data_IF_866570353462
#
_entry.id   IF_866570353462
#
_cell.length_a   1.000
_cell.length_b   1.000
_cell.length_c   1.000
_cell.angle_alpha   90.00
_cell.angle_beta   90.00
_cell.angle_gamma   90.00
#
_symmetry.space_group_name_H-M   'P 1'
#
loop_
_entity.id
_entity.type
_entity.pdbx_description
1 polymer ?
#
# COMPACT_ATOMS: atom_id res chain seq x y z
N UNK A 1 -9.55 9.21 1.78
CA UNK A 1 -11.16 8.43 1.77
C UNK A 1 -11.63 8.95 3.04
N UNK A 2 -13.02 9.43 2.80
CA UNK A 2 -13.65 10.26 3.81
C UNK A 2 -13.91 9.35 5.37
N UNK A 3 -13.82 10.55 6.48
CA UNK A 3 -13.81 10.20 7.49
C UNK A 3 -15.37 9.42 8.11
N UNK A 4 -16.08 10.72 7.31
CA UNK A 4 -17.60 10.70 7.42
C UNK A 4 -18.46 9.32 6.69
N UNK A 5 -17.68 9.48 5.56
CA UNK A 5 -18.37 8.64 4.99
C UNK A 5 -17.27 7.07 4.46
N UNK A 6 -17.56 6.53 5.41
CA UNK A 6 -16.33 4.90 5.38
C UNK A 6 -17.29 4.24 4.45
N UNK A 7 -17.53 4.55 2.75
CA UNK A 7 -17.69 3.69 1.92
C UNK A 7 -16.84 3.31 0.96
N UNK A 8 -16.15 1.95 0.35
CA UNK A 8 -15.76 1.56 -0.56
C UNK A 8 -17.12 1.41 -1.57
N UNK A 9 -16.18 2.17 -3.45
CA UNK A 9 -17.33 2.18 -4.52
C UNK A 9 -16.61 1.05 -4.94
N UNK A 10 -17.01 0.42 -5.43
CA UNK A 10 -16.79 -0.32 -6.85
C UNK A 10 -16.97 0.22 -8.15
N UNK A 11 -16.45 0.41 -9.09
CA UNK A 11 -16.77 0.49 -10.18
C UNK A 11 -16.29 -0.04 -11.71
N UNK A 12 -16.87 -0.49 -12.69
CA UNK A 12 -16.58 -1.44 -13.92
C UNK A 12 -16.35 0.24 -14.72
N UNK A 13 -15.30 -0.50 -15.58
CA UNK A 13 -14.96 0.31 -16.89
C UNK A 13 -15.82 -0.42 -17.89
N UNK A 14 -16.49 0.42 -18.82
CA UNK A 14 -17.17 -0.34 -20.25
C UNK A 14 -16.08 -0.03 -20.90
N UNK A 15 -16.67 -0.88 -22.17
CA UNK A 15 -15.99 -0.86 -23.35
C UNK A 15 -15.68 0.68 -24.38
N UNK A 16 -16.28 1.62 -23.73
CA UNK A 16 -16.60 2.74 -24.05
C UNK A 16 -16.28 3.60 -23.58
N UNK A 17 -15.57 3.37 -22.08
CA UNK A 17 -14.65 3.74 -20.92
C UNK A 17 -15.17 4.49 -20.12
N UNK A 18 -16.84 4.48 -20.43
CA UNK A 18 -17.68 5.35 -18.94
C UNK A 18 -17.14 3.93 -17.63
N UNK A 19 -17.86 4.53 -16.21
CA UNK A 19 -17.47 4.18 -15.16
C UNK A 19 -19.02 4.22 -14.80
N UNK A 20 -19.53 2.43 -14.65
CA UNK A 20 -20.28 2.13 -13.89
C UNK A 20 -20.42 1.51 -12.49
N UNK A 21 -21.03 2.19 -11.14
CA UNK A 21 -20.80 2.15 -10.13
C UNK A 21 -21.89 0.56 -9.78
N UNK A 22 -20.79 -1.07 -9.69
CA UNK A 22 -21.34 -1.91 -9.68
C UNK A 22 -21.93 -1.86 -8.37
N UNK A 23 -21.04 -1.27 -6.84
CA UNK A 23 -21.66 -1.82 -5.85
C UNK A 23 -20.65 -0.67 -4.97
N UNK A 24 -21.70 -0.57 -3.62
CA UNK A 24 -20.82 -0.16 -2.57
C UNK A 24 -21.25 -0.90 -1.32
N UNK A 25 -19.59 -0.91 -0.50
CA UNK A 25 -19.15 -1.72 0.76
C UNK A 25 -19.14 -0.60 1.82
N UNK A 26 -19.79 -0.87 3.08
CA UNK A 26 -19.33 -0.26 4.16
C UNK A 26 -20.60 -0.01 5.21
N UNK A 27 -21.33 1.04 4.86
CA UNK A 27 -22.56 1.20 5.86
C UNK A 27 -23.27 -0.44 5.81
N UNK A 28 -23.55 -0.95 4.45
CA UNK A 28 -23.76 -2.09 3.74
C UNK A 28 -22.80 -2.90 3.26
N UNK A 29 -23.32 -4.39 3.16
CA UNK A 29 -22.18 -5.18 2.46
C UNK A 29 -23.17 -5.82 1.36
N UNK A 30 -24.58 -6.13 1.02
CA UNK A 30 -25.43 -6.38 0.35
C UNK A 30 -26.16 -5.08 -0.09
N UNK A 31 -26.23 -5.91 -1.61
CA UNK A 31 -27.21 -4.67 -2.21
C UNK A 31 -28.70 -4.04 -1.62
N UNK A 32 -29.25 -5.81 -0.95
CA UNK A 32 -30.54 -5.81 -0.79
C UNK A 32 -30.55 -5.16 0.31
N UNK A 33 -29.89 -5.30 1.50
CA UNK A 33 -29.55 -5.04 2.88
C UNK A 33 -30.54 -3.36 3.06
N UNK A 34 -30.05 -2.51 1.94
CA UNK A 34 -30.78 -0.95 1.86
C UNK A 34 -32.36 -1.08 2.16
N UNK A 35 -32.67 -2.03 1.23
CA UNK A 35 -34.43 -2.26 0.96
C UNK A 35 -34.49 -2.80 2.22
N UNK A 36 -34.42 -3.75 2.94
CA UNK A 36 -34.48 -4.50 4.07
C UNK A 36 -34.41 -3.14 5.51
N UNK A 37 -33.56 -2.80 5.49
CA UNK A 37 -33.69 -2.25 6.60
C UNK A 37 -34.78 -0.89 6.05
N UNK A 38 -34.78 -0.32 5.11
CA UNK A 38 -35.91 0.72 5.03
C UNK A 38 -37.17 0.05 5.45
N UNK A 39 -37.67 -0.91 4.80
CA UNK A 39 -38.93 -1.80 5.35
C UNK A 39 -39.39 -1.38 7.02
N UNK A 40 -38.24 -1.79 7.82
CA UNK A 40 -38.13 -1.34 9.26
C UNK A 40 -37.87 -0.36 9.32
N UNK A 41 -37.16 0.79 9.01
CA UNK A 41 -36.86 2.11 9.45
C UNK A 41 -37.99 3.37 9.36
N UNK A 42 -39.24 2.92 8.21
CA UNK A 42 -40.19 3.67 8.41
C UNK A 42 -40.92 4.35 9.19
N UNK A 43 -41.20 3.19 10.51
CA UNK A 43 -41.51 3.52 11.36
C UNK A 43 -41.31 4.28 12.58
N UNK A 44 -39.75 4.63 12.55
CA UNK A 44 -39.27 5.31 13.44
C UNK A 44 -38.58 6.94 13.53
N UNK A 45 -38.75 7.54 12.23
CA UNK A 45 -38.01 8.77 11.60
C UNK A 45 -39.52 9.33 10.79
N UNK A 46 -40.64 9.86 11.09
CA UNK A 46 -41.22 10.35 10.38
C UNK A 46 -40.97 12.23 10.03
N UNK A 47 -39.83 12.70 11.15
CA UNK A 47 -39.33 14.05 10.96
C UNK A 47 -37.68 14.53 10.73
N UNK A 48 -37.69 14.63 8.82
CA UNK A 48 -36.82 15.08 8.27
C UNK A 48 -35.38 14.53 7.39
N UNK A 49 -34.82 15.04 6.73
CA UNK A 49 -34.03 14.29 5.61
C UNK A 49 -32.77 13.20 6.63
N UNK A 50 -32.79 12.39 6.67
CA UNK A 50 -32.42 11.20 7.20
C UNK A 50 -30.88 11.11 6.62
N UNK A 51 -29.58 11.13 7.40
CA UNK A 51 -28.30 11.54 7.23
C UNK A 51 -27.25 9.93 7.95
N UNK A 52 -27.09 9.31 6.73
CA UNK A 52 -26.44 8.31 7.29
C UNK A 52 -25.44 7.75 8.12
N UNK A 53 -24.33 9.10 8.12
CA UNK A 53 -23.26 9.36 9.10
C UNK A 53 -24.00 9.67 10.74
N UNK A 54 -25.49 9.81 11.07
CA UNK A 54 -25.88 10.01 12.23
C UNK A 54 -26.67 8.58 12.76
N UNK A 55 -26.13 7.50 11.92
CA UNK A 55 -26.55 5.97 12.62
C UNK A 55 -26.07 5.75 13.97
N UNK A 56 -26.64 5.54 14.90
CA UNK A 56 -26.03 4.82 16.33
C UNK A 56 -25.65 3.40 16.02
N UNK A 57 -26.15 2.32 15.29
CA UNK A 57 -25.84 0.99 14.85
C UNK A 57 -24.48 1.28 14.72
N UNK A 58 -23.92 -0.13 14.37
CA UNK A 58 -22.01 -0.30 13.88
C UNK A 58 -23.07 -0.94 12.34
N UNK A 59 -21.88 0.05 11.67
CA UNK A 59 -22.37 -0.68 10.33
C UNK A 59 -21.95 -1.63 9.54
N UNK A 60 -22.33 -2.39 9.05
CA UNK A 60 -22.41 -4.01 8.54
C UNK A 60 -20.72 -4.54 8.61
N UNK A 61 -20.01 -3.72 7.76
CA UNK A 61 -18.67 -3.93 7.58
C UNK A 61 -18.08 -4.05 8.98
N UNK A 62 -17.84 -3.25 9.49
CA UNK A 62 -17.46 -2.77 11.21
C UNK A 62 -17.89 -4.24 11.76
N UNK A 63 -19.14 -4.57 12.17
CA UNK A 63 -19.60 -5.07 12.75
C UNK A 63 -19.16 -6.91 12.29
N UNK A 64 -18.87 -6.76 11.16
CA UNK A 64 -18.28 -8.22 10.59
C UNK A 64 -16.86 -8.18 10.97
N UNK A 65 -15.95 -7.39 11.09
CA UNK A 65 -14.86 -7.35 11.48
C UNK A 65 -14.88 -7.47 13.29
N UNK A 66 -15.72 -7.21 13.81
CA UNK A 66 -15.93 -7.30 15.15
C UNK A 66 -16.22 -8.54 16.00
N UNK A 67 -17.45 -9.00 15.13
CA UNK A 67 -17.71 -10.37 15.23
C UNK A 67 -16.79 -11.70 14.62
N UNK A 68 -15.56 -11.67 13.54
CA UNK A 68 -14.40 -11.74 13.44
C UNK A 68 -13.33 -11.91 14.55
N UNK A 69 -12.99 -10.57 15.50
CA UNK A 69 -12.34 -10.65 16.35
C UNK A 69 -12.64 -11.15 17.41
N UNK A 70 -13.97 -10.98 17.87
CA UNK A 70 -14.69 -11.97 18.97
C UNK A 70 -14.31 -13.37 18.68
N UNK A 71 -14.93 -14.05 17.66
CA UNK A 71 -14.63 -15.20 17.66
C UNK A 71 -13.28 -16.06 17.04
N UNK A 72 -11.95 -15.21 17.18
CA UNK A 72 -10.90 -14.89 17.08
C UNK A 72 -10.50 -15.29 19.07
N UNK A 73 -11.05 -14.48 19.28
CA UNK A 73 -11.13 -14.75 21.21
C UNK A 73 -11.41 -15.26 21.63
N UNK A 74 -12.91 -16.20 21.63
CA UNK A 74 -13.23 -17.29 21.93
C UNK A 74 -12.55 -18.58 21.39
N UNK A 75 -12.30 -18.60 20.03
CA UNK A 75 -11.12 -19.32 19.44
C UNK A 75 -9.86 -19.71 20.51
N UNK A 76 -8.63 -18.45 21.01
CA UNK A 76 -7.96 -18.36 21.92
C UNK A 76 -8.26 -18.62 23.42
N UNK A 77 -9.55 -18.56 23.78
CA UNK A 77 -9.71 -19.22 25.09
C UNK A 77 -9.70 -20.21 25.17
N UNK A 78 -10.16 -21.09 24.42
CA UNK A 78 -10.60 -22.42 23.78
C UNK A 78 -9.21 -23.39 23.66
N UNK A 79 -8.14 -22.76 23.22
CA UNK A 79 -6.72 -23.25 22.81
C UNK A 79 -6.15 -22.49 24.00
N UNK A 80 -5.82 -21.77 24.67
CA UNK A 80 -5.11 -21.82 25.89
C UNK A 80 -5.67 -21.79 27.56
N UNK A 81 -6.78 -22.41 27.30
CA UNK A 81 -8.02 -23.02 28.49
C UNK A 81 -8.03 -21.35 29.08
N UNK A 82 -7.77 -19.98 28.78
CA UNK A 82 -8.07 -19.26 29.54
C UNK A 82 -9.12 -17.78 29.06
N UNK A 83 -9.68 -17.15 30.17
CA UNK A 83 -10.54 -16.18 29.85
C UNK A 83 -10.14 -14.71 29.33
N UNK A 84 -8.82 -14.72 29.63
CA UNK A 84 -7.59 -13.74 28.85
C UNK A 84 -8.38 -13.13 27.61
N UNK A 85 -7.97 -13.60 26.63
CA UNK A 85 -8.38 -13.39 25.46
C UNK A 85 -9.60 -12.40 25.37
N UNK A 86 -10.28 -13.13 25.70
CA UNK A 86 -11.96 -12.61 25.59
C UNK A 86 -12.39 -11.04 26.58
N UNK A 87 -11.42 -10.83 27.87
CA UNK A 87 -11.46 -9.93 28.22
C UNK A 87 -10.53 -8.60 27.91
N UNK A 88 -9.40 -9.18 26.66
CA UNK A 88 -8.73 -7.89 25.84
C UNK A 88 -9.42 -7.54 24.99
N UNK A 89 -10.54 -8.37 24.55
CA UNK A 89 -11.38 -8.18 23.19
C UNK A 89 -12.23 -7.07 23.98
N UNK A 90 -12.84 -7.26 25.01
CA UNK A 90 -14.24 -6.53 25.16
C UNK A 90 -13.64 -5.21 26.16
N UNK A 91 -12.04 -5.09 26.58
CA UNK A 91 -11.18 -4.13 27.31
C UNK A 91 -11.05 -3.26 25.69
N UNK A 92 -10.75 -4.01 24.63
CA UNK A 92 -10.51 -2.61 23.13
C UNK A 92 -11.74 -2.39 22.28
N UNK A 93 -12.65 -2.87 23.05
CA UNK A 93 -13.93 -2.98 22.42
C UNK A 93 -14.46 -1.58 21.55
N UNK A 94 -14.24 -0.49 22.37
CA UNK A 94 -14.59 0.82 22.13
C UNK A 94 -13.87 1.64 20.75
N UNK A 95 -12.40 0.87 20.90
CA UNK A 95 -11.02 1.41 20.12
C UNK A 95 -11.66 0.52 18.78
N UNK A 96 -11.68 -0.54 18.70
CA UNK A 96 -12.48 -1.10 17.94
C UNK A 96 -13.55 -0.70 16.61
N UNK A 97 -14.33 -0.29 17.48
CA UNK A 97 -15.74 0.49 17.25
C UNK A 97 -15.34 1.99 16.71
N UNK A 98 -14.18 2.90 17.41
CA UNK A 98 -13.64 4.22 16.47
C UNK A 98 -12.79 3.96 15.34
N UNK A 99 -11.91 2.94 15.15
CA UNK A 99 -11.57 2.75 14.16
C UNK A 99 -12.24 3.12 12.51
N UNK A 100 -11.24 3.78 11.98
CA UNK A 100 -11.63 4.08 10.67
C UNK A 100 -10.70 3.84 9.38
N UNK A 101 -11.00 3.44 8.02
CA UNK A 101 -10.69 2.88 7.36
C UNK A 101 -9.88 4.03 6.80
N UNK A 102 -8.44 3.86 6.74
CA UNK A 102 -7.78 5.05 5.97
C UNK A 102 -6.91 4.53 4.47
N UNK A 103 -6.46 3.37 4.44
CA UNK A 103 -6.29 2.72 2.92
C UNK A 103 -6.90 1.59 2.62
N UNK A 104 -6.99 1.03 1.46
CA UNK A 104 -7.29 -0.22 0.86
C UNK A 104 -6.07 -0.29 -0.56
N UNK A 105 -6.80 -1.93 -0.72
CA UNK A 105 -5.97 -2.23 -1.86
C UNK A 105 -6.88 -3.50 -2.74
N UNK A 106 -6.63 -3.77 -3.98
CA UNK A 106 -7.19 -5.19 -4.45
C UNK A 106 -6.46 -6.08 -4.24
N UNK A 107 -6.17 -6.95 -3.91
CA UNK A 107 -5.79 -7.99 -3.83
C UNK A 107 -6.13 -9.33 -4.92
N UNK A 108 -7.09 -9.69 -5.32
CA UNK A 108 -7.77 -10.01 -6.60
C UNK A 108 -8.83 -9.49 -6.66
N UNK A 109 -9.65 -10.21 -7.44
CA UNK A 109 -11.37 -10.01 -8.41
C UNK A 109 -12.07 -9.99 -6.94
N UNK A 110 -11.95 -10.74 -6.13
CA UNK A 110 -12.72 -10.76 -5.02
C UNK A 110 -12.46 -10.45 -3.76
N UNK A 111 -11.13 -10.10 -3.15
CA UNK A 111 -10.18 -9.83 -1.88
C UNK A 111 -10.06 -8.58 -2.01
N UNK A 112 -10.36 -8.17 -0.75
CA UNK A 112 -9.95 -6.42 -0.63
C UNK A 112 -8.86 -6.42 0.88
N UNK A 113 -8.00 -5.45 0.68
CA UNK A 113 -7.22 -5.48 1.66
C UNK A 113 -7.06 -3.91 2.46
N UNK A 114 -7.61 -3.78 3.46
CA UNK A 114 -8.20 -2.31 3.88
C UNK A 114 -7.17 -2.13 5.88
N UNK A 115 -6.59 -1.25 5.57
CA UNK A 115 -6.26 -0.91 6.20
C UNK A 115 -7.01 -0.07 6.96
N UNK A 116 -6.97 -0.17 8.84
CA UNK A 116 -8.12 0.35 9.72
C UNK A 116 -6.88 1.47 10.69
N UNK A 117 -7.32 2.48 10.89
CA UNK A 117 -6.48 3.36 12.02
C UNK A 117 -7.08 4.12 12.85
N UNK A 118 -6.71 4.94 13.41
CA UNK A 118 -7.45 6.01 14.84
C UNK A 118 -7.58 6.75 13.48
N UNK A 119 -8.83 7.76 13.95
CA UNK A 119 -9.07 8.80 13.37
C UNK A 119 -8.03 10.26 13.14
N UNK A 120 -7.66 10.27 13.85
CA UNK A 120 -6.13 10.90 13.99
C UNK A 120 -5.39 10.94 12.68
N UNK A 121 -5.13 9.82 12.75
CA UNK A 121 -4.39 8.90 11.57
C UNK A 121 -4.64 9.02 10.03
N UNK A 122 -6.15 9.19 10.16
CA UNK A 122 -6.98 9.33 8.71
C UNK A 122 -7.01 10.52 8.40
N UNK A 123 -6.77 11.47 9.65
CA UNK A 123 -7.14 13.04 9.37
C UNK A 123 -5.62 14.03 9.13
N UNK A 124 -4.83 12.61 9.39
CA UNK A 124 -3.40 13.44 9.15
C UNK A 124 -2.83 14.28 9.66
N UNK A 125 -3.23 14.39 11.55
CA UNK A 125 -3.45 15.15 12.42
C UNK A 125 -2.34 14.63 13.30
N UNK A 126 -1.73 13.58 12.74
CA UNK A 126 -0.28 13.01 13.62
C UNK A 126 1.04 13.31 12.97
N UNK A 127 1.82 13.91 13.94
CA UNK A 127 3.44 13.76 12.88
C UNK A 127 4.08 12.39 12.21
N UNK A 128 3.48 11.25 12.79
CA UNK A 128 3.90 10.33 11.98
C UNK A 128 2.78 8.98 12.13
N UNK A 129 1.83 9.03 10.80
CA UNK A 129 0.69 8.27 11.23
C UNK A 129 1.32 7.02 11.20
N UNK A 130 2.14 6.30 10.75
CA UNK A 130 2.85 4.80 10.65
C UNK A 130 3.44 4.44 11.95
N UNK A 131 3.80 5.22 13.18
CA UNK A 131 4.17 5.00 14.17
C UNK A 131 3.10 4.41 14.91
N UNK A 132 1.86 4.68 14.34
CA UNK A 132 0.21 4.47 15.16
C UNK A 132 -0.57 3.18 15.15
N UNK A 133 -0.83 2.57 16.07
CA UNK A 133 -1.50 0.90 16.28
C UNK A 133 -2.58 0.83 14.61
N UNK A 134 -2.42 0.50 13.54
CA UNK A 134 -3.17 0.09 12.69
C UNK A 134 -3.35 -1.52 12.79
N UNK A 135 -4.74 -1.58 11.72
CA UNK A 135 -5.42 -3.00 11.58
C UNK A 135 -5.65 -3.26 10.06
N UNK A 136 -5.06 -4.45 9.76
CA UNK A 136 -4.92 -4.99 7.88
C UNK A 136 -6.43 -5.96 8.41
N UNK A 137 -6.85 -5.87 7.41
CA UNK A 137 -8.08 -6.35 7.16
C UNK A 137 -8.33 -6.83 5.46
N UNK A 138 -8.31 -8.47 5.48
CA UNK A 138 -8.36 -9.11 4.51
C UNK A 138 -9.83 -9.47 4.50
N UNK A 139 -11.11 -8.80 3.41
CA UNK A 139 -12.49 -8.67 3.06
C UNK A 139 -12.77 -9.27 1.66
N UNK A 140 -13.84 -10.30 1.74
CA UNK A 140 -14.27 -11.44 0.15
C UNK A 140 -15.38 -10.31 -0.01
N UNK A 141 -15.64 -9.80 -0.93
CA UNK A 141 -16.18 -9.05 -1.51
C UNK A 141 -17.63 -9.58 -1.87
N UNK A 142 -17.50 -11.14 -2.36
CA UNK A 142 -18.41 -11.94 -2.69
C UNK A 142 -19.49 -12.77 -1.32
N UNK A 143 -18.66 -13.14 -0.75
CA UNK A 143 -19.07 -13.81 0.28
C UNK A 143 -19.79 -12.70 1.40
N UNK A 144 -18.80 -11.70 1.63
CA UNK A 144 -19.24 -10.64 2.45
C UNK A 144 -18.52 -10.77 3.88
N UNK A 145 -17.30 -11.77 3.72
CA UNK A 145 -16.56 -12.44 4.89
C UNK A 145 -15.59 -11.45 5.49
N UNK A 146 -15.22 -11.28 6.46
CA UNK A 146 -13.72 -11.08 6.83
C UNK A 146 -12.71 -12.29 7.21
N UNK A 147 -11.66 -12.55 6.09
CA UNK A 147 -11.18 -13.73 6.02
C UNK A 147 -10.14 -13.54 7.12
N UNK A 148 -9.36 -12.55 7.61
CA UNK A 148 -8.39 -12.24 7.98
C UNK A 148 -8.33 -11.18 9.12
N UNK A 149 -8.04 -10.74 10.34
CA UNK A 149 -7.48 -9.23 10.86
C UNK A 149 -6.04 -9.74 11.06
N UNK A 150 -5.41 -8.42 10.91
CA UNK A 150 -4.01 -8.49 11.45
C UNK A 150 -3.99 -7.15 12.09
N UNK A 151 -2.23 -7.33 12.88
CA UNK A 151 -2.03 -5.51 13.37
C UNK A 151 -0.81 -5.85 13.22
N UNK A 152 -0.49 -4.61 12.76
CA UNK A 152 0.73 -3.41 12.13
C UNK A 152 2.31 -4.00 12.90
N UNK A 153 1.82 -4.82 14.00
CA UNK A 153 3.19 -5.58 14.40
C UNK A 153 2.94 -7.12 14.26
N UNK A 154 2.44 -7.87 13.18
CA UNK A 154 1.93 -8.76 13.05
C UNK A 154 3.38 -9.91 12.17
N UNK A 155 4.21 -10.84 12.38
CA UNK A 155 5.22 -11.51 12.21
C UNK A 155 4.50 -12.54 10.99
N UNK A 156 3.47 -12.74 11.32
CA UNK A 156 2.45 -13.53 9.88
C UNK A 156 1.71 -12.83 8.70
N UNK A 157 1.57 -11.28 8.90
CA UNK A 157 1.22 -10.61 7.84
C UNK A 157 2.94 -10.18 7.13
N UNK A 158 3.76 -10.12 7.58
CA UNK A 158 5.34 -9.73 7.01
C UNK A 158 5.56 -10.99 6.46
N UNK A 159 5.22 -12.22 7.14
CA UNK A 159 6.26 -13.61 6.47
C UNK A 159 4.95 -13.25 5.14
N UNK A 160 3.98 -13.75 4.75
CA UNK A 160 2.85 -13.55 4.01
C UNK A 160 3.51 -12.31 2.84
N UNK A 161 3.52 -11.36 3.02
CA UNK A 161 4.04 -10.59 2.33
C UNK A 161 5.45 -10.38 1.97
N UNK A 162 6.94 -10.92 2.73
CA UNK A 162 7.63 -11.89 2.13
C UNK A 162 7.75 -12.27 1.00
N UNK A 163 7.17 -13.49 1.24
CA UNK A 163 7.08 -14.94 0.60
C UNK A 163 6.21 -14.21 -0.82
N UNK A 164 5.05 -13.33 -0.97
CA UNK A 164 3.83 -13.28 -1.90
C UNK A 164 3.67 -11.63 -2.19
N UNK A 165 5.18 -11.36 -2.24
CA UNK A 165 5.25 -10.05 -2.75
C UNK A 165 4.81 -9.48 -3.38
N UNK A 166 4.51 -9.98 -4.60
CA UNK A 166 4.20 -10.02 -5.78
C UNK A 166 2.63 -9.56 -6.25
N UNK A 167 2.02 -10.52 -5.34
CA UNK A 167 0.56 -10.54 -5.18
C UNK A 167 0.25 -9.15 -4.65
N UNK A 168 0.58 -8.51 -3.62
CA UNK A 168 0.32 -7.14 -3.25
C UNK A 168 0.63 -6.48 -4.32
N UNK A 169 1.23 -6.12 -4.91
CA UNK A 169 2.06 -5.34 -5.92
C UNK A 169 0.81 -5.54 -7.34
N UNK A 170 1.17 -4.40 -8.44
CA UNK A 170 0.32 -4.20 -9.64
C UNK A 170 -0.26 -5.35 -9.78
N UNK A 171 -1.78 -5.23 -10.10
CA UNK A 171 -2.58 -6.49 -10.24
C UNK A 171 -1.93 -6.59 -12.29
N UNK A 172 -1.59 -7.80 -11.71
CA UNK A 172 -0.81 -8.06 -13.56
C UNK A 172 -2.13 -8.27 -14.20
N UNK A 173 -2.90 -7.91 -14.82
CA UNK A 173 -3.96 -8.30 -15.47
C UNK A 173 -3.56 -8.31 -17.48
N UNK A 174 -2.78 -7.52 -17.50
CA UNK A 174 -2.54 -7.52 -19.34
C UNK A 174 -0.94 -8.35 -19.98
N UNK A 175 0.36 -8.96 -18.76
CA UNK A 175 0.93 -9.39 -19.44
C UNK A 175 1.99 -10.66 -18.55
N UNK A 176 1.04 -11.82 -18.37
CA UNK A 176 1.43 -12.93 -17.77
C UNK A 176 2.87 -12.97 -17.50
N UNK A 177 3.89 -12.01 -18.64
CA UNK A 177 5.63 -12.78 -18.82
C UNK A 177 6.37 -11.47 -17.93
N UNK A 178 5.44 -10.22 -17.03
CA UNK A 178 6.73 -9.32 -16.63
C UNK A 178 7.27 -9.95 -15.28
N UNK A 179 8.26 -10.40 -15.30
CA UNK A 179 9.12 -10.71 -13.75
C UNK A 179 9.01 -9.30 -13.44
N UNK A 180 8.20 -9.12 -12.69
CA UNK A 180 8.59 -7.73 -11.49
C UNK A 180 9.93 -8.23 -10.64
N UNK A 181 11.24 -7.23 -10.54
CA UNK A 181 12.03 -7.68 -9.31
C UNK A 181 11.18 -7.38 -8.35
N UNK A 182 11.23 -8.67 -7.70
CA UNK A 182 10.91 -8.65 -6.14
C UNK A 182 11.61 -9.11 -5.19
N UNK A 183 11.84 -9.25 -3.75
CA UNK A 183 12.27 -9.94 -3.02
C UNK A 183 11.86 -11.40 -3.15
N UNK A 184 10.35 -11.78 -3.35
CA UNK A 184 9.91 -12.93 -3.54
C UNK A 184 10.58 -13.70 -4.99
N UNK A 185 10.93 -13.09 -5.66
CA UNK A 185 11.59 -13.72 -6.69
C UNK A 185 12.90 -13.82 -7.61
N UNK A 186 13.31 -12.68 -6.80
CA UNK A 186 15.19 -12.69 -6.91
C UNK A 186 15.67 -12.03 -5.68
N UNK A 187 17.15 -12.76 -5.88
CA UNK A 187 17.77 -13.17 -5.00
C UNK A 187 18.70 -11.68 -4.51
N UNK A 188 18.83 -11.02 -5.44
CA UNK A 188 19.53 -9.61 -5.55
C UNK A 188 18.55 -8.87 -4.08
N UNK A 189 17.06 -8.83 -4.87
CA UNK A 189 15.84 -7.81 -3.98
C UNK A 189 16.02 -8.50 -2.93
N UNK A 190 15.88 -9.72 -2.47
CA UNK A 190 16.15 -10.55 -1.26
C UNK A 190 16.65 -10.29 -0.52
N UNK A 191 18.04 -9.93 -0.93
CA UNK A 191 19.33 -9.72 -0.06
C UNK A 191 19.18 -8.22 0.27
N UNK A 192 18.68 -7.70 -0.77
CA UNK A 192 18.95 -5.74 -0.18
C UNK A 192 17.92 -5.79 0.94
N UNK A 193 16.33 -6.26 0.69
CA UNK A 193 15.74 -6.51 1.70
C UNK A 193 16.09 -7.25 3.39
N UNK A 194 16.81 -8.25 3.11
CA UNK A 194 17.07 -8.65 4.78
C UNK A 194 18.16 -7.82 4.81
N UNK A 195 19.42 -7.19 4.30
CA UNK A 195 20.56 -6.07 5.10
C UNK A 195 19.76 -5.11 5.17
N UNK A 196 18.17 -4.48 4.73
CA UNK A 196 17.57 -3.35 5.26
C UNK A 196 16.92 -3.49 6.81
N UNK A 197 16.26 -4.98 6.39
CA UNK A 197 15.55 -5.27 7.68
C UNK A 197 16.54 -5.41 9.19
N UNK A 198 17.94 -5.83 8.85
CA UNK A 198 18.97 -5.85 9.99
C UNK A 198 19.22 -4.22 10.10
N UNK A 199 19.48 -3.78 9.42
CA UNK A 199 19.85 -2.02 9.65
C UNK A 199 19.04 -1.79 10.36
N UNK A 200 17.82 -1.67 10.23
CA UNK A 200 16.81 -1.51 11.49
C UNK A 200 16.98 -1.89 12.36
N UNK A 201 16.86 -3.27 12.47
CA UNK A 201 16.61 -4.21 13.65
C UNK A 201 18.01 -3.55 14.65
N UNK A 202 19.06 -3.55 14.42
CA UNK A 202 19.90 -2.93 14.88
C UNK A 202 20.65 -1.43 14.96
N UNK A 203 19.81 -0.84 14.74
CA UNK A 203 19.25 0.51 14.89
C UNK A 203 19.47 0.86 16.49
N UNK A 204 19.44 2.02 17.11
CA UNK A 204 19.73 2.40 18.81
C UNK A 204 18.31 2.61 19.60
N UNK A 205 17.03 2.59 18.60
CA UNK A 205 15.69 2.97 18.72
C UNK A 205 15.33 1.57 17.92
N UNK A 206 15.73 1.30 17.27
CA UNK A 206 15.28 -0.31 16.74
C UNK A 206 14.67 -1.18 17.03
N UNK A 207 14.59 -2.81 16.67
CA UNK A 207 14.05 -3.68 17.22
C UNK A 207 13.14 -4.90 16.05
N UNK A 208 12.88 -5.75 15.81
CA UNK A 208 12.08 -6.71 15.75
C UNK A 208 10.74 -6.14 15.31
N UNK A 209 9.95 -5.20 16.11
CA UNK A 209 8.78 -4.95 16.45
C UNK A 209 8.67 -3.89 15.28
N UNK A 210 9.63 -3.18 15.46
CA UNK A 210 9.92 -2.16 14.53
C UNK A 210 10.15 -1.90 13.19
N UNK A 211 11.29 -3.03 12.66
CA UNK A 211 11.11 -3.21 11.26
C UNK A 211 10.43 -4.20 11.00
N UNK A 212 9.33 -5.00 11.51
CA UNK A 212 7.88 -5.27 11.18
C UNK A 212 7.03 -3.84 10.64
N UNK A 213 6.84 -3.16 12.04
CA UNK A 213 6.25 -1.68 11.37
C UNK A 213 6.79 -0.66 10.26
N UNK A 214 7.91 -0.64 10.15
CA UNK A 214 8.57 -0.30 9.45
C UNK A 214 8.41 -0.77 7.64
N UNK A 215 8.23 -1.98 7.50
CA UNK A 215 7.87 -3.07 6.63
C UNK A 215 6.65 -2.74 5.72
N UNK A 216 5.64 -3.10 7.32
CA UNK A 216 3.94 -3.18 6.60
C UNK A 216 3.49 -2.19 6.59
N UNK A 217 3.89 -0.64 7.20
CA UNK A 217 3.80 0.52 6.76
C UNK A 217 3.87 0.93 4.83
N UNK A 218 4.13 -0.30 4.34
CA UNK A 218 4.22 0.19 2.81
C UNK A 218 2.79 -0.46 2.43
N UNK A 219 1.90 -1.20 2.77
CA UNK A 219 0.78 -1.49 2.93
C UNK A 219 -0.29 -0.84 3.32
N UNK A 220 -1.26 -0.32 2.82
CA UNK A 220 -1.74 -0.98 1.62
C UNK A 220 -0.86 -0.36 0.31
N UNK A 221 -0.39 -0.99 -0.68
CA UNK A 221 0.52 -0.29 -2.11
C UNK A 221 -0.71 -0.05 -2.96
N UNK A 222 0.02 1.53 -3.60
CA UNK A 222 -0.97 1.87 -5.01
C UNK A 222 -0.31 1.30 -5.80
N UNK A 223 -2.05 0.88 -6.55
CA UNK A 223 -1.71 0.54 -8.46
C UNK A 223 -0.52 1.50 -8.74
N UNK A 224 0.17 1.10 -9.41
CA UNK A 224 1.00 1.64 -10.71
C UNK A 224 2.09 2.11 -9.39
N UNK A 225 2.35 1.99 -8.66
CA UNK A 225 3.44 2.25 -7.49
C UNK A 225 4.88 1.97 -7.75
N UNK A 226 5.14 0.93 -9.23
CA UNK A 226 6.32 -0.10 -9.67
C UNK A 226 6.51 0.13 -10.47
N UNK A 227 8.01 0.35 -10.86
CA UNK A 227 8.24 -0.63 -12.94
C UNK A 227 8.27 -0.94 -12.74
N UNK A 228 7.95 -1.71 -14.30
CA UNK A 228 8.34 -2.93 -14.40
C UNK A 228 9.48 -3.13 -15.45
N UNK A 229 10.42 -2.15 -15.67
CA UNK A 229 11.07 -1.92 -16.64
C UNK A 229 12.47 -2.94 -16.48
N UNK A 230 12.73 -3.63 -17.55
CA UNK A 230 13.88 -4.56 -17.18
C UNK A 230 15.31 -3.31 -16.77
N UNK A 231 15.52 -2.60 -17.17
CA UNK A 231 16.94 -1.29 -16.62
C UNK A 231 16.83 -1.38 -15.34
N UNK A 232 15.55 -1.68 -14.22
CA UNK A 232 15.48 -1.41 -12.88
C UNK A 232 15.35 -3.20 -12.58
N UNK A 233 15.91 -3.86 -13.37
CA UNK A 233 15.97 -5.40 -13.02
C UNK A 233 16.80 -5.76 -12.05
N UNK A 234 16.95 -6.19 -10.71
CA UNK A 234 18.54 -6.26 -10.18
C UNK A 234 19.49 -7.56 -10.63
N UNK A 235 18.44 -8.74 -11.46
CA UNK A 235 19.00 -9.94 -11.83
C UNK A 235 19.81 -9.45 -13.17
N UNK A 236 19.38 -7.95 -13.81
CA UNK A 236 20.36 -7.65 -14.88
C UNK A 236 21.09 -6.73 -14.94
N UNK A 237 20.62 -5.57 -13.58
CA UNK A 237 22.32 -4.69 -13.67
C UNK A 237 22.56 -4.67 -11.80
N UNK A 238 23.14 -3.90 -11.36
CA UNK A 238 23.74 -3.47 -10.65
C UNK A 238 23.41 -1.60 -10.11
N UNK A 239 23.01 -1.20 -9.41
CA UNK A 239 22.84 0.22 -9.44
C UNK A 239 22.53 0.64 -7.84
N UNK A 240 23.10 1.65 -7.61
CA UNK A 240 21.96 2.35 -5.97
C UNK A 240 20.56 2.11 -6.14
N UNK A 241 20.44 1.62 -5.15
CA UNK A 241 19.11 1.57 -5.08
C UNK A 241 18.27 3.53 -4.18
N UNK A 242 19.27 4.06 -3.99
CA UNK A 242 19.77 5.53 -3.05
C UNK A 242 19.25 6.64 -4.20
N UNK A 243 19.37 6.09 -5.81
CA UNK A 243 19.37 7.21 -6.19
C UNK A 243 18.37 6.84 -7.34
N UNK A 244 17.55 5.75 -7.67
CA UNK A 244 16.55 4.94 -8.45
C UNK A 244 16.31 3.94 -7.79
N UNK A 245 15.15 3.30 -8.11
CA UNK A 245 14.38 2.19 -7.58
C UNK A 245 13.03 1.90 -8.45
N UNK A 246 12.84 0.78 -8.10
CA UNK A 246 11.59 -0.19 -8.99
C UNK A 246 10.83 0.59 -8.29
N UNK A 247 10.45 1.15 -7.25
CA UNK A 247 8.96 1.98 -6.59
C UNK A 247 9.36 3.55 -7.00
N UNK A 248 8.42 3.59 -7.88
CA UNK A 248 8.09 4.85 -8.37
C UNK A 248 7.91 6.44 -7.18
N UNK A 249 9.49 6.58 -7.03
CA UNK A 249 9.01 7.96 -6.13
C UNK A 249 10.27 8.70 -6.38
N UNK A 250 10.10 10.30 -6.03
CA UNK A 250 10.77 11.12 -5.93
C UNK A 250 12.34 10.61 -5.24
N UNK A 251 13.60 10.56 -5.24
CA UNK A 251 15.23 10.88 -5.22
C UNK A 251 15.23 11.62 -4.81
N UNK A 252 16.45 11.53 -3.94
CA UNK A 252 17.66 12.85 -4.07
C UNK A 252 18.02 12.69 -5.43
N UNK A 253 18.75 13.81 -5.59
CA UNK A 253 19.31 13.81 -7.08
C UNK A 253 21.01 14.79 -6.73
N UNK A 254 21.57 13.39 -7.02
CA UNK A 254 23.33 13.78 -6.72
C UNK A 254 23.66 14.53 -8.16
N UNK A 255 24.74 15.05 -7.97
CA UNK A 255 25.64 15.71 -8.89
C UNK A 255 26.71 14.43 -9.77
N UNK A 256 26.62 13.52 -9.17
CA UNK A 256 27.05 12.51 -10.51
C UNK A 256 26.19 11.60 -11.12
N UNK A 257 26.23 11.04 -12.44
CA UNK A 257 25.80 10.12 -13.12
C UNK A 257 25.24 8.79 -12.31
N UNK A 258 24.03 8.07 -12.42
CA UNK A 258 23.55 6.70 -12.00
C UNK A 258 24.17 6.30 -12.80
N UNK A 259 25.50 5.12 -11.91
CA UNK A 259 25.97 3.87 -12.81
C UNK A 259 25.00 2.97 -12.74
N UNK A 260 24.66 1.63 -14.14
CA UNK A 260 24.22 0.35 -14.32
C UNK A 260 25.39 -0.14 -14.50
N UNK A 261 25.87 -0.92 -13.58
CA UNK A 261 26.70 -2.56 -14.16
C UNK A 261 26.05 -3.37 -14.52
N UNK A 262 26.61 -4.22 -15.57
CA UNK A 262 25.95 -5.58 -15.79
C UNK A 262 25.82 -6.22 -14.67
N UNK A 263 25.43 -7.39 -14.60
CA UNK A 263 25.69 -8.45 -13.27
C UNK A 263 26.51 -9.58 -13.94
N UNK A 264 26.31 -9.93 -14.97
CA UNK A 264 27.07 -10.88 -16.06
C UNK A 264 28.06 -10.93 -15.87
N UNK A 265 28.81 -9.39 -16.17
CA UNK A 265 30.11 -9.29 -16.43
C UNK A 265 31.05 -8.19 -15.46
N UNK A 266 29.96 -7.29 -14.64
CA UNK A 266 30.68 -6.65 -13.66
C UNK A 266 30.76 -5.07 -14.46
N UNK A 267 30.69 -4.77 -16.29
CA UNK A 267 30.92 -3.98 -16.84
C UNK A 267 30.03 -2.69 -16.41
N UNK A 268 30.49 -1.55 -16.72
CA UNK A 268 29.72 -0.64 -16.77
C UNK A 268 28.75 -0.01 -18.31
N UNK A 269 27.56 -0.79 -17.96
CA UNK A 269 26.74 -0.89 -19.50
C UNK A 269 26.23 0.83 -20.26
N UNK A 270 25.76 1.90 -18.70
CA UNK A 270 25.20 2.99 -19.43
C UNK A 270 25.23 3.68 -17.86
N UNK A 271 25.19 5.16 -18.11
CA UNK A 271 25.01 6.17 -17.09
C UNK A 271 23.82 6.90 -17.19
N UNK A 272 22.88 7.53 -16.23
CA UNK A 272 21.94 8.27 -16.42
C UNK A 272 22.71 9.54 -15.91
N UNK A 273 22.21 11.21 -16.43
CA UNK A 273 22.54 12.30 -16.19
C UNK A 273 21.41 12.63 -15.73
N UNK A 274 21.25 13.45 -14.80
CA UNK A 274 20.28 13.84 -13.89
C UNK A 274 20.88 15.56 -13.13
N UNK A 275 20.21 16.24 -14.50
CA UNK A 275 20.70 17.67 -14.03
C UNK A 275 21.42 18.35 -15.05
N UNK A 276 21.12 19.38 -15.19
CA UNK A 276 22.06 20.93 -15.95
C UNK A 276 23.28 21.04 -16.03
N UNK A 277 23.79 20.46 -16.79
CA UNK A 277 25.60 20.44 -16.50
C UNK A 277 25.60 21.91 -17.17
N UNK A 278 25.08 23.19 -17.32
CA UNK A 278 24.89 24.18 -16.92
C UNK A 278 25.40 24.81 -15.62
N UNK A 279 26.55 24.54 -15.19
CA UNK A 279 27.25 25.69 -14.09
C UNK A 279 26.37 25.83 -13.16
N UNK A 280 26.65 25.52 -11.87
CA UNK A 280 26.83 26.05 -10.70
C UNK A 280 25.79 27.27 -10.39
N UNK A 281 25.03 26.77 -9.78
CA UNK A 281 23.91 28.30 -9.50
C UNK A 281 24.19 26.91 -8.03
N UNK A 282 24.40 27.40 -7.05
CA UNK A 282 24.12 26.99 -5.76
C UNK A 282 22.74 27.00 -5.66
N UNK A 283 21.84 26.03 -5.99
CA UNK A 283 20.60 26.06 -5.71
C UNK A 283 20.57 25.32 -4.36
N UNK A 284 20.59 26.26 -2.98
CA UNK A 284 19.96 25.99 -1.63
C UNK A 284 18.88 25.11 -1.43
N UNK A 285 18.97 23.66 -1.64
CA UNK A 285 17.57 22.55 -1.43
C UNK A 285 18.20 21.43 -1.81
N UNK A 286 17.42 20.26 -1.52
CA UNK A 286 17.69 18.98 -1.66
C UNK A 286 17.03 18.91 -2.84
N UNK A 287 17.35 18.81 -4.25
CA UNK A 287 16.85 18.40 -5.54
C UNK A 287 16.59 16.79 -5.44
N UNK A 288 15.27 16.57 -5.96
CA UNK A 288 14.71 15.33 -6.24
C UNK A 288 14.21 15.26 -7.81
N UNK A 289 14.31 13.98 -7.90
CA UNK A 289 14.28 13.65 -9.01
C UNK A 289 13.44 12.21 -9.30
N UNK A 290 11.94 12.37 -9.91
CA UNK A 290 11.45 11.61 -10.34
C UNK A 290 11.86 10.61 -11.77
N UNK A 291 12.20 9.09 -11.78
CA UNK A 291 12.58 8.94 -13.05
C UNK A 291 11.05 7.99 -13.22
N UNK A 292 11.08 7.79 -14.89
CA UNK A 292 9.88 6.92 -15.67
C UNK A 292 10.52 6.22 -16.22
N UNK A 293 10.64 4.89 -16.43
CA UNK A 293 11.40 3.88 -16.79
C UNK A 293 10.30 3.57 -18.04
N UNK A 294 10.21 3.96 -19.69
CA UNK A 294 9.84 2.96 -20.39
C UNK A 294 9.91 1.10 -20.26
N UNK A 295 8.50 0.37 -20.54
CA UNK A 295 8.68 -0.43 -20.11
C UNK A 295 9.32 -1.78 -20.77
N UNK A 296 9.70 -1.31 -22.11
CA UNK A 296 9.91 -2.21 -23.28
C UNK A 296 11.03 -1.49 -24.41
N UNK A 297 11.08 -0.02 -24.08
CA UNK A 297 11.95 0.46 -25.13
C UNK A 297 13.54 1.34 -24.34
N UNK A 298 14.14 1.31 -25.01
CA UNK A 298 15.73 1.88 -24.36
C UNK A 298 15.38 3.52 -23.99
N UNK A 299 14.23 3.33 -23.30
CA UNK A 299 13.88 5.17 -23.17
C UNK A 299 13.72 5.55 -21.50
N UNK A 300 14.17 6.51 -21.02
CA UNK A 300 13.54 7.03 -19.53
C UNK A 300 13.62 8.43 -19.60
N UNK A 301 12.54 8.97 -18.67
CA UNK A 301 12.49 10.19 -18.31
C UNK A 301 13.02 10.33 -17.39
N UNK A 302 13.43 11.73 -16.80
CA UNK A 302 13.54 12.02 -15.48
C UNK A 302 13.11 13.41 -15.44
N UNK A 303 12.29 13.52 -14.58
CA UNK A 303 11.59 14.97 -14.38
C UNK A 303 12.14 15.10 -12.75
N UNK A 304 12.56 16.40 -13.05
CA UNK A 304 13.64 16.93 -11.57
C UNK A 304 12.47 18.53 -10.99
N UNK A 305 12.47 18.48 -9.81
CA UNK A 305 11.69 19.21 -9.69
C UNK A 305 12.28 20.38 -8.80
N UNK A 306 12.93 21.83 -8.99
CA UNK A 306 13.81 22.28 -8.45
C UNK A 306 13.02 23.74 -8.55
N UNK A 307 12.51 23.85 -6.73
CA UNK A 307 11.64 25.20 -5.92
C UNK A 307 10.17 24.56 -7.13
N UNK A 308 10.04 25.58 -7.92
CA UNK A 308 8.97 26.26 -8.62
C UNK A 308 9.62 25.70 -10.33
N UNK A 309 10.25 25.45 -10.75
CA UNK A 309 10.81 24.64 -12.03
C UNK A 309 10.45 23.21 -12.19
N UNK A 310 9.77 22.60 -12.94
CA UNK A 310 9.93 21.42 -13.56
C UNK A 310 11.21 21.23 -15.04
N UNK A 311 12.49 20.92 -14.37
CA UNK A 311 13.08 20.01 -15.91
C UNK A 311 13.02 18.66 -16.18
N UNK A 312 12.73 18.42 -17.27
CA UNK A 312 12.44 17.02 -18.00
C UNK A 312 13.25 16.64 -18.51
N UNK A 313 14.43 15.66 -18.64
CA UNK A 313 15.22 14.92 -19.62
C UNK A 313 15.17 13.76 -19.95
N UNK A 314 15.33 13.52 -21.20
CA UNK A 314 14.73 12.29 -22.20
C UNK A 314 16.01 11.78 -22.38
N UNK A 315 16.23 10.93 -22.06
CA UNK A 315 17.67 9.62 -21.95
C UNK A 315 16.82 8.75 -22.74
N UNK A 316 17.83 8.94 -23.79
CA UNK A 316 17.46 7.62 -25.06
C UNK A 316 19.44 7.15 -25.29
N UNK A 317 18.59 5.52 -25.55
CA UNK A 317 20.04 4.90 -25.97
C UNK A 317 20.29 5.49 -27.41
N UNK A 318 21.48 5.86 -27.98
CA UNK A 318 22.58 6.08 -29.19
C UNK A 318 22.31 5.03 -29.52
N UNK A 319 22.31 4.86 -30.63
CA UNK A 319 23.25 2.93 -31.15
C UNK A 319 24.51 3.45 -31.54
N UNK A 320 25.68 2.59 -31.01
CA UNK A 320 26.66 2.75 -31.52
C UNK A 320 26.54 2.61 -33.03
N UNK A 321 26.97 4.13 -33.55
CA UNK A 321 27.45 3.77 -34.60
C UNK A 321 29.03 3.03 -35.08
#
# INVERSE_FOLDING_TARGET
MSVQHQTIHVFQVTENGTFVNVRKIGRFCYEDDELYLSSVKYIEHQNGPFRPYRETAINSLKHRILVFLYNRAVYYCRMKNSIRPLCEFYQNFDYFCKLKMWKMQLLDKYHLFIKYAAESVVTLSVSDPNAQPSFFVVYNMVSTEVLAVYENTSDKLLEIFENFCDNFRNAVLQAPTQLSCSPSNNTYARTLHHSFLETITNAKFGGETEAIKRLLAQLPISCQSYSVSPYLDLALFSYDDKWVSVMERPKACGDHAIRFFARDSGLLKFKIHVGIEHKSQLVNGRRLAAFIFHPRDPFVISVERTNSEYVVNFHIRHPIN
#
